data_IF_346118620192
#
_entry.id   IF_346118620192
#
_cell.length_a   1.000
_cell.length_b   1.000
_cell.length_c   1.000
_cell.angle_alpha   90.00
_cell.angle_beta   90.00
_cell.angle_gamma   90.00
#
_symmetry.space_group_name_H-M   'P 1'
#
loop_
_entity.id
_entity.type
_entity.pdbx_description
1 polymer ?
#
# COMPACT_ATOMS: atom_id res chain seq x y z
N UNK A 1 21.43 -12.82 -11.94
CA UNK A 1 20.73 -11.75 -12.65
C UNK A 1 20.41 -13.10 -13.89
N UNK A 2 18.90 -13.17 -14.20
CA UNK A 2 18.86 -13.69 -15.75
C UNK A 2 18.80 -12.62 -17.02
N UNK A 3 20.05 -12.76 -17.31
CA UNK A 3 20.89 -11.59 -18.29
C UNK A 3 19.68 -11.85 -19.85
N UNK A 4 19.48 -13.34 -20.06
CA UNK A 4 18.29 -13.59 -21.38
C UNK A 4 17.39 -13.49 -21.42
N UNK A 5 16.76 -13.60 -20.28
CA UNK A 5 15.37 -13.10 -20.05
C UNK A 5 14.91 -11.63 -20.35
N UNK A 6 15.79 -10.39 -19.37
CA UNK A 6 15.78 -9.58 -19.42
C UNK A 6 16.42 -8.63 -21.12
N UNK A 7 17.21 -9.67 -21.99
CA UNK A 7 17.20 -9.15 -23.61
C UNK A 7 16.23 -9.24 -24.31
N UNK A 8 15.28 -10.91 -24.28
CA UNK A 8 14.68 -10.94 -24.91
C UNK A 8 13.33 -9.87 -24.37
N UNK A 9 13.13 -10.04 -23.00
CA UNK A 9 11.94 -9.08 -22.60
C UNK A 9 12.32 -7.52 -23.40
N UNK A 10 13.37 -7.03 -23.85
CA UNK A 10 13.54 -5.53 -23.84
C UNK A 10 13.17 -5.54 -25.60
N UNK A 11 13.50 -6.95 -26.27
CA UNK A 11 13.09 -6.94 -28.25
C UNK A 11 12.08 -7.13 -28.20
N UNK A 12 11.15 -7.56 -27.04
CA UNK A 12 9.39 -7.83 -27.36
C UNK A 12 9.08 -6.21 -26.81
N UNK A 13 9.36 -5.69 -26.19
CA UNK A 13 9.02 -3.96 -26.05
C UNK A 13 9.29 -3.10 -27.45
N UNK A 14 10.74 -3.75 -27.95
CA UNK A 14 11.03 -2.60 -29.00
C UNK A 14 10.18 -3.14 -29.98
N UNK A 15 9.35 -4.44 -30.04
CA UNK A 15 8.84 -4.54 -31.29
C UNK A 15 7.09 -4.25 -31.10
N UNK A 16 7.35 -3.53 -29.98
CA UNK A 16 5.39 -2.95 -30.04
C UNK A 16 5.50 -1.57 -30.48
N UNK A 17 4.05 -1.46 -31.21
CA UNK A 17 3.62 -0.08 -31.64
C UNK A 17 3.51 1.01 -30.29
N UNK A 18 3.69 2.42 -30.79
CA UNK A 18 3.72 3.62 -30.09
C UNK A 18 2.33 3.38 -28.79
N UNK A 19 1.06 2.83 -29.22
CA UNK A 19 0.37 2.86 -28.25
C UNK A 19 0.18 1.57 -27.32
N UNK A 20 0.75 0.12 -27.83
CA UNK A 20 1.31 -0.68 -27.13
C UNK A 20 1.75 -0.45 -26.34
N UNK A 21 3.15 0.56 -26.54
CA UNK A 21 3.68 0.59 -25.67
C UNK A 21 3.49 1.27 -24.29
N UNK A 22 2.41 2.64 -24.30
CA UNK A 22 1.74 2.96 -23.80
C UNK A 22 1.24 2.64 -23.25
N UNK A 23 0.19 1.52 -23.67
CA UNK A 23 -0.97 0.92 -22.93
C UNK A 23 0.27 -0.33 -21.56
N UNK A 24 1.19 -0.66 -22.22
CA UNK A 24 2.47 -1.72 -21.40
C UNK A 24 2.72 -0.66 -20.14
N UNK A 25 3.01 0.43 -20.23
CA UNK A 25 3.52 1.52 -19.31
C UNK A 25 2.50 1.83 -18.27
N UNK A 26 0.87 2.14 -18.59
CA UNK A 26 -0.49 1.97 -17.76
C UNK A 26 -0.20 0.82 -16.87
N UNK A 27 0.14 -0.22 -17.60
CA UNK A 27 0.17 -1.63 -16.72
C UNK A 27 1.02 -1.82 -15.88
N UNK A 28 2.50 -1.35 -16.16
CA UNK A 28 3.35 -1.82 -15.53
C UNK A 28 3.35 -0.56 -14.38
N UNK A 29 3.36 0.95 -14.45
CA UNK A 29 3.90 2.01 -13.85
C UNK A 29 2.34 2.55 -12.96
N UNK A 30 1.63 2.08 -13.88
CA UNK A 30 -0.07 2.92 -13.83
C UNK A 30 -0.14 3.07 -11.95
N UNK A 31 -0.68 4.26 -11.45
CA UNK A 31 -1.03 4.88 -10.14
C UNK A 31 -1.84 3.93 -9.89
N UNK A 32 -1.73 2.70 -8.96
CA UNK A 32 -2.54 1.77 -8.35
C UNK A 32 -2.89 2.56 -7.16
N UNK A 33 -3.91 3.45 -6.44
CA UNK A 33 -3.88 4.37 -5.64
C UNK A 33 -3.98 3.44 -4.66
N UNK A 34 -2.57 3.55 -3.93
CA UNK A 34 -2.07 3.20 -2.57
C UNK A 34 -3.55 3.64 -1.55
N UNK A 35 -3.89 2.82 -0.75
CA UNK A 35 -4.77 3.89 0.38
C UNK A 35 -3.74 4.91 1.18
N UNK A 36 -4.34 5.93 1.71
CA UNK A 36 -3.66 6.79 1.92
C UNK A 36 -3.10 6.40 3.53
N UNK A 37 -2.50 7.23 4.39
CA UNK A 37 -2.37 6.62 5.95
C UNK A 37 -3.83 7.03 6.64
N UNK A 38 -4.43 7.71 6.26
CA UNK A 38 -5.67 8.03 6.71
C UNK A 38 -6.59 7.20 6.64
N UNK A 39 -7.33 6.61 5.33
CA UNK A 39 -7.71 5.51 4.88
C UNK A 39 -7.16 4.40 5.68
N UNK A 40 -5.93 4.03 5.89
CA UNK A 40 -5.48 2.90 6.47
C UNK A 40 -5.77 3.07 8.06
N UNK A 41 -5.72 4.25 8.72
CA UNK A 41 -6.24 4.54 9.80
C UNK A 41 -7.51 3.86 10.10
N UNK A 42 -8.45 4.64 9.12
CA UNK A 42 -10.00 4.21 9.83
C UNK A 42 -10.38 3.05 9.50
N UNK A 43 -9.65 1.98 8.33
CA UNK A 43 -9.58 0.82 8.21
C UNK A 43 -9.21 -0.45 9.51
N UNK A 44 -8.23 0.36 10.43
CA UNK A 44 -7.51 -0.23 11.41
C UNK A 44 -8.68 0.20 12.33
N UNK A 45 -9.26 1.31 12.52
CA UNK A 45 -10.43 1.79 13.52
C UNK A 45 -12.07 0.72 13.60
N UNK A 46 -12.22 1.33 11.59
CA UNK A 46 -13.43 0.10 11.83
C UNK A 46 -13.37 -1.41 11.74
N UNK A 47 -12.41 -1.63 11.61
CA UNK A 47 -11.78 -2.86 11.16
C UNK A 47 -11.52 -3.96 13.08
N UNK A 48 -11.70 -2.74 14.14
CA UNK A 48 -11.79 -3.56 15.18
C UNK A 48 -10.61 -4.19 15.79
N UNK A 49 -9.41 -3.41 15.20
CA UNK A 49 -7.95 -3.87 15.18
C UNK A 49 -7.39 -3.03 16.38
N UNK A 50 -7.97 -2.32 17.04
CA UNK A 50 -7.64 -1.84 18.28
C UNK A 50 -9.05 -2.18 19.64
N UNK A 51 -9.73 -3.36 19.11
CA UNK A 51 -10.49 -3.50 20.29
C UNK A 51 -10.02 -4.44 21.35
N UNK A 52 -8.35 -5.06 20.98
CA UNK A 52 -7.61 -5.88 21.70
C UNK A 52 -7.44 -4.56 24.12
N UNK A 53 -7.41 -3.19 23.19
CA UNK A 53 -7.32 -2.09 24.21
C UNK A 53 -8.68 -1.99 25.21
N UNK A 54 -9.68 -2.59 24.55
CA UNK A 54 -10.85 -2.11 24.90
C UNK A 54 -11.07 -2.66 26.81
N UNK A 55 -10.32 -3.93 27.10
CA UNK A 55 -10.08 -4.97 27.90
C UNK A 55 -9.28 -4.12 28.93
N UNK A 56 -8.40 -3.24 28.15
CA UNK A 56 -7.00 -3.49 29.12
C UNK A 56 -7.41 -1.93 30.20
N UNK A 57 -6.99 -2.07 31.40
CA UNK A 57 -7.18 -1.13 32.41
C UNK A 57 -6.47 0.00 32.13
N UNK A 58 -7.25 1.22 32.50
CA UNK A 58 -6.52 2.21 32.27
C UNK A 58 -5.51 2.30 33.23
N UNK A 59 -4.49 2.90 33.08
CA UNK A 59 -3.16 3.47 33.45
C UNK A 59 -3.14 4.83 34.28
N UNK A 60 -3.50 5.43 32.68
CA UNK A 60 -3.99 6.98 33.21
C UNK A 60 -4.82 7.69 33.38
N UNK A 61 -5.32 8.66 34.30
CA UNK A 61 -6.49 8.89 33.86
C UNK A 61 -6.91 9.98 32.49
N UNK A 62 -8.13 10.18 32.14
CA UNK A 62 -8.69 11.13 31.08
C UNK A 62 -8.88 12.71 31.50
N UNK A 63 -8.66 13.07 32.74
CA UNK A 63 -8.87 14.20 33.25
C UNK A 63 -7.66 15.14 33.51
N UNK A 64 -6.44 14.81 33.99
CA UNK A 64 -4.86 15.01 34.11
C UNK A 64 -3.89 14.41 33.36
N UNK A 65 -4.11 12.92 33.12
CA UNK A 65 -3.24 12.47 32.91
C UNK A 65 -1.96 11.58 33.77
N UNK A 66 -2.38 11.96 35.03
CA UNK A 66 -1.82 11.13 36.08
C UNK A 66 -2.08 9.75 36.31
N UNK A 67 -0.94 8.75 36.39
CA UNK A 67 -1.03 7.19 36.87
C UNK A 67 -2.18 6.78 37.68
N UNK A 68 -3.26 6.00 37.45
CA UNK A 68 -4.47 5.48 38.55
C UNK A 68 -3.32 4.86 39.38
#
# INVERSE_FOLDING_TARGET
>A
MNAQLVDSLVQVILALSPDERSLLEEKLFGNIPYPSALELAHLAESGGNFDYLHDEPDIYTLEDGEPI
#
